data_IF_528797294274
#
_entry.id   IF_528797294274
#
_cell.length_a   1.000
_cell.length_b   1.000
_cell.length_c   1.000
_cell.angle_alpha   90.00
_cell.angle_beta   90.00
_cell.angle_gamma   90.00
#
_symmetry.space_group_name_H-M   'P 1'
#
loop_
_entity.id
_entity.type
_entity.pdbx_description
1 polymer ?
#
# COMPACT_ATOMS: atom_id res chain seq x y z
N UNK A 1 37.46 -20.06 -16.99
CA UNK A 1 36.92 -19.29 -15.94
C UNK A 1 35.31 -19.73 -15.62
N UNK A 2 34.85 -20.37 -15.80
CA UNK A 2 33.30 -20.57 -15.74
C UNK A 2 32.84 -19.95 -14.35
N UNK A 3 32.52 -18.45 -14.46
CA UNK A 3 31.57 -17.80 -13.43
C UNK A 3 30.57 -18.46 -13.33
N UNK A 4 30.02 -19.31 -11.91
CA UNK A 4 29.60 -19.70 -11.39
C UNK A 4 28.14 -19.25 -11.25
N UNK A 5 27.75 -18.46 -11.47
CA UNK A 5 26.53 -17.76 -11.80
C UNK A 5 25.13 -18.64 -12.28
N UNK A 6 25.42 -20.13 -11.75
CA UNK A 6 24.39 -21.48 -12.31
C UNK A 6 23.34 -21.49 -11.37
N UNK A 7 22.44 -20.54 -11.16
CA UNK A 7 21.01 -21.41 -11.26
C UNK A 7 20.62 -21.66 -10.33
N UNK A 8 20.61 -21.50 -8.75
CA UNK A 8 20.45 -21.61 -7.81
C UNK A 8 20.67 -20.24 -7.78
N UNK A 9 19.57 -19.45 -8.68
CA UNK A 9 18.73 -18.17 -8.87
C UNK A 9 18.46 -18.33 -7.47
N UNK A 10 18.64 -17.25 -6.62
CA UNK A 10 18.02 -16.87 -5.35
C UNK A 10 17.50 -17.87 -4.28
N UNK A 11 18.35 -17.96 -2.96
CA UNK A 11 17.33 -18.25 -2.05
C UNK A 11 15.59 -17.59 -2.38
N UNK A 12 14.38 -18.15 -2.07
CA UNK A 12 13.43 -17.08 -2.33
C UNK A 12 13.58 -16.40 -0.94
N UNK A 13 14.13 -16.64 0.29
CA UNK A 13 14.35 -15.64 0.99
C UNK A 13 15.31 -14.46 0.89
N UNK A 14 16.61 -14.63 0.06
CA UNK A 14 16.98 -13.75 -0.46
C UNK A 14 16.68 -12.80 -1.35
N UNK A 15 15.77 -13.29 -1.97
CA UNK A 15 14.58 -12.31 -3.17
C UNK A 15 14.34 -11.70 -2.01
N UNK A 16 13.32 -12.15 -1.10
CA UNK A 16 12.17 -11.40 -0.20
C UNK A 16 13.45 -10.40 0.45
N UNK A 17 14.50 -10.30 0.51
CA UNK A 17 15.31 -9.50 0.95
C UNK A 17 15.90 -8.53 0.63
N UNK A 18 16.07 -8.47 -1.41
CA UNK A 18 16.68 -7.65 -1.73
C UNK A 18 15.23 -6.67 -2.50
N UNK A 19 14.21 -7.56 -2.22
CA UNK A 19 12.67 -6.71 -2.30
C UNK A 19 12.38 -6.02 -1.16
N UNK A 20 12.74 -6.37 0.37
CA UNK A 20 12.70 -5.73 1.60
C UNK A 20 13.48 -4.82 1.69
N UNK A 21 14.90 -4.79 0.55
CA UNK A 21 16.01 -3.52 0.86
C UNK A 21 15.08 -2.16 -0.20
N UNK A 22 15.04 -2.30 -1.15
CA UNK A 22 14.20 -2.09 -2.27
C UNK A 22 13.09 -1.26 -1.53
N UNK A 23 12.23 -1.90 -0.80
CA UNK A 23 10.99 -0.87 -0.36
C UNK A 23 11.50 -0.16 0.58
N UNK A 24 12.81 -0.57 1.46
CA UNK A 24 13.43 0.70 2.80
C UNK A 24 14.20 1.98 1.70
N UNK A 25 14.28 1.21 0.50
CA UNK A 25 14.73 2.65 -0.32
C UNK A 25 14.16 3.39 -0.86
N UNK A 26 13.30 2.92 -1.20
CA UNK A 26 11.86 3.80 -2.00
C UNK A 26 11.75 4.47 -0.84
N UNK A 27 11.49 3.98 0.25
CA UNK A 27 10.51 4.89 1.38
C UNK A 27 11.82 6.07 1.70
N UNK A 28 12.98 5.72 1.80
CA UNK A 28 13.47 6.79 1.85
C UNK A 28 14.06 7.96 1.55
N UNK A 29 14.02 7.46 -0.35
CA UNK A 29 13.77 8.65 -1.44
C UNK A 29 12.56 9.38 -1.58
N UNK A 30 11.34 9.12 -0.80
CA UNK A 30 10.19 9.43 -0.70
C UNK A 30 10.14 10.50 0.30
N UNK A 31 10.66 10.38 1.15
CA UNK A 31 11.03 10.94 2.46
C UNK A 31 11.73 12.71 2.60
N UNK A 32 10.93 13.35 2.87
CA UNK A 32 11.57 14.38 2.75
C UNK A 32 12.72 14.88 3.98
N UNK A 33 12.66 13.70 4.92
CA UNK A 33 13.73 13.79 6.23
C UNK A 33 14.20 12.86 6.50
N UNK A 34 15.29 12.04 7.06
CA UNK A 34 15.36 10.34 6.97
C UNK A 34 14.44 9.93 8.03
N UNK A 35 14.22 8.64 7.85
CA UNK A 35 13.56 7.77 8.33
C UNK A 35 13.35 7.62 10.02
N UNK A 36 12.32 8.23 10.53
CA UNK A 36 12.03 7.46 12.21
C UNK A 36 12.42 5.93 12.34
N UNK A 37 12.56 5.14 13.49
CA UNK A 37 12.36 4.12 13.73
C UNK A 37 11.31 3.12 13.41
N UNK A 38 9.99 4.07 13.77
CA UNK A 38 8.91 3.84 13.96
C UNK A 38 8.75 3.33 12.34
N UNK A 39 8.83 4.40 11.44
CA UNK A 39 8.83 4.75 10.20
C UNK A 39 9.07 3.09 9.14
N UNK A 40 10.65 3.30 9.44
CA UNK A 40 11.28 2.18 9.47
C UNK A 40 10.87 0.59 10.33
N UNK A 41 10.19 0.42 11.35
CA UNK A 41 9.58 -0.22 11.29
C UNK A 41 8.27 -1.50 11.33
N UNK A 42 7.83 0.02 10.04
CA UNK A 42 6.26 0.28 9.43
C UNK A 42 6.92 -0.53 8.18
N UNK A 43 7.71 -0.06 7.26
CA UNK A 43 8.01 -0.63 5.77
C UNK A 43 8.94 -2.04 6.15
N UNK A 44 9.31 -2.31 7.27
CA UNK A 44 9.86 -3.50 7.73
C UNK A 44 8.79 -4.55 7.57
N UNK A 45 7.24 -4.11 8.19
CA UNK A 45 6.32 -5.02 8.33
C UNK A 45 6.53 -5.40 10.07
N UNK A 46 7.27 -5.01 10.78
CA UNK A 46 7.35 -4.66 12.05
C UNK A 46 5.99 -4.63 13.07
N UNK A 47 5.56 -3.55 12.19
CA UNK A 47 4.07 -3.28 13.44
C UNK A 47 2.72 -3.83 12.61
N UNK A 48 1.94 -3.98 13.45
CA UNK A 48 0.30 -3.96 12.84
C UNK A 48 0.86 -3.02 11.97
N UNK A 49 -0.48 -3.37 10.48
CA UNK A 49 -1.14 -2.16 9.79
C UNK A 49 -2.16 -1.33 9.96
N UNK A 50 -1.60 0.08 10.64
CA UNK A 50 -2.52 0.79 11.36
C UNK A 50 -3.59 1.14 10.64
N UNK A 51 -4.71 0.40 11.63
CA UNK A 51 -6.32 0.47 11.24
C UNK A 51 -6.67 1.58 10.36
N UNK A 52 -6.67 0.96 8.70
CA UNK A 52 -7.51 2.27 7.92
C UNK A 52 -8.70 2.84 8.44
N UNK A 53 -8.34 4.29 8.68
CA UNK A 53 -9.67 4.84 9.08
C UNK A 53 -11.19 4.35 8.45
N UNK A 54 -11.84 4.03 9.00
CA UNK A 54 -13.30 3.32 8.59
C UNK A 54 -13.72 4.59 8.18
N UNK A 55 -14.39 4.38 6.36
CA UNK A 55 -14.73 4.47 5.54
C UNK A 55 -16.47 5.81 6.59
N UNK A 56 -16.35 7.07 6.24
CA UNK A 56 -17.11 7.72 7.01
C UNK A 56 -18.43 6.91 6.56
N UNK A 57 -19.57 7.08 8.02
CA UNK A 57 -20.96 6.55 7.25
C UNK A 57 -21.38 6.94 6.00
N UNK A 58 -22.11 6.37 5.17
CA UNK A 58 -22.54 6.68 4.10
C UNK A 58 -23.54 7.55 4.77
N UNK A 59 -23.97 8.63 4.03
CA UNK A 59 -24.85 9.49 4.80
C UNK A 59 -26.32 8.34 4.02
N UNK A 60 -27.36 8.51 4.65
CA UNK A 60 -28.51 7.90 4.05
C UNK A 60 -29.08 8.50 2.45
N UNK A 61 -29.21 7.63 1.70
CA UNK A 61 -29.29 8.04 0.22
C UNK A 61 -30.88 8.76 0.44
N UNK A 62 -30.76 10.25 0.65
CA UNK A 62 -32.13 10.86 0.23
C UNK A 62 -32.54 10.24 -0.87
N UNK A 63 -33.52 9.46 -0.67
CA UNK A 63 -34.50 8.67 -1.85
C UNK A 63 -35.35 10.26 -2.24
N UNK A 64 -34.51 10.12 -3.83
CA UNK A 64 -35.28 11.33 -4.56
C UNK A 64 -36.62 10.97 -4.74
N UNK A 65 -37.38 12.05 -4.31
CA UNK A 65 -39.02 12.30 -4.38
C UNK A 65 -39.22 11.69 -5.89
N UNK A 66 -40.51 10.84 -6.42
CA UNK A 66 -40.34 11.08 -7.60
C UNK A 66 -41.29 12.24 -8.46
N UNK A 67 -40.43 12.72 -9.10
CA UNK A 67 -40.69 13.82 -9.63
C UNK A 67 -42.09 13.92 -10.63
N UNK A 68 -42.90 14.22 -10.48
CA UNK A 68 -44.47 14.29 -10.81
C UNK A 68 -44.58 15.03 -12.14
N UNK A 69 -44.64 13.63 -13.47
CA UNK A 69 -44.29 14.28 -14.86
C UNK A 69 -45.76 15.32 -14.91
N UNK A 70 -45.73 15.68 -15.87
CA UNK A 70 -46.60 16.61 -16.39
C UNK A 70 -46.70 16.95 -17.61
N UNK A 71 -47.88 15.91 -18.11
CA UNK A 71 -48.39 15.85 -19.94
C UNK A 71 -49.20 16.94 -20.30
N UNK A 72 -48.56 17.42 -21.18
CA UNK A 72 -49.44 18.19 -21.81
C UNK A 72 -50.86 18.03 -22.60
N UNK A 73 -51.31 18.56 -23.32
CA UNK A 73 -53.33 18.00 -23.45
C UNK A 73 -52.92 18.40 -24.86
#
# INVERSE_FOLDING_TARGET
MDTGLDTRLHDDVALAEIDLYTDVLIAAGEADAPLTLEELDQVLGLLPPSPEPAPPPRAPHREKAPVPWRFPR
#
